data_IF_634207052051
#
_entry.id   IF_634207052051
#
_cell.length_a   1.000
_cell.length_b   1.000
_cell.length_c   1.000
_cell.angle_alpha   90.00
_cell.angle_beta   90.00
_cell.angle_gamma   90.00
#
_symmetry.space_group_name_H-M   'P 1'
#
loop_
_entity.id
_entity.type
_entity.pdbx_description
1 polymer ?
#
# COMPACT_ATOMS: atom_id res chain seq x y z
N UNK A 1 -27.24 9.52 19.15
CA UNK A 1 -25.79 9.17 18.71
C UNK A 1 -24.78 10.59 18.51
N UNK A 2 -23.89 10.76 19.33
CA UNK A 2 -23.29 11.92 19.26
C UNK A 2 -22.57 11.95 18.04
N UNK A 3 -22.84 13.08 16.98
CA UNK A 3 -22.24 12.68 15.94
C UNK A 3 -20.34 13.27 16.22
N UNK A 4 -19.94 12.16 15.91
CA UNK A 4 -18.36 12.72 15.96
C UNK A 4 -17.60 13.05 14.72
N UNK A 5 -16.82 14.65 14.92
CA UNK A 5 -16.26 15.33 14.04
C UNK A 5 -14.69 14.99 13.90
N UNK A 6 -14.50 14.23 12.96
CA UNK A 6 -13.36 13.35 12.22
C UNK A 6 -12.44 14.64 11.57
N UNK A 7 -11.40 15.20 12.03
CA UNK A 7 -10.20 16.14 11.34
C UNK A 7 -8.89 15.40 10.81
N UNK A 8 -8.58 15.25 9.83
CA UNK A 8 -7.41 14.52 9.33
C UNK A 8 -5.84 15.26 9.46
N UNK A 9 -5.02 15.02 9.82
CA UNK A 9 -3.46 15.92 9.51
C UNK A 9 -2.90 14.98 8.68
N UNK A 10 -2.42 15.70 7.34
CA UNK A 10 -1.67 14.02 6.66
C UNK A 10 -0.75 15.44 5.73
N UNK A 11 0.66 14.84 5.28
CA UNK A 11 1.35 16.00 4.08
C UNK A 11 0.41 16.16 2.72
N UNK A 12 0.79 17.73 1.83
CA UNK A 12 0.08 17.23 1.25
C UNK A 12 0.04 16.60 -0.23
N UNK A 13 1.18 15.87 -0.43
CA UNK A 13 1.14 14.78 -1.01
C UNK A 13 0.23 13.70 -1.55
N UNK A 14 -0.40 13.53 -0.16
CA UNK A 14 -1.60 12.56 0.57
C UNK A 14 -2.99 12.94 0.73
N UNK A 15 -2.89 14.43 0.28
CA UNK A 15 -4.22 15.44 0.53
C UNK A 15 -5.28 14.58 -0.60
N UNK A 16 -4.64 14.12 -1.13
CA UNK A 16 -6.36 13.16 -2.48
C UNK A 16 -6.07 12.16 -2.05
N UNK A 17 -5.80 11.39 -1.21
CA UNK A 17 -6.16 9.70 -0.44
C UNK A 17 -7.38 10.09 0.45
N UNK A 18 -7.50 11.39 1.26
CA UNK A 18 -8.19 11.62 2.54
C UNK A 18 -9.38 12.86 2.32
N UNK A 19 -9.13 13.57 1.38
CA UNK A 19 -10.01 14.87 1.08
C UNK A 19 -11.44 14.24 0.94
N UNK A 20 -11.16 13.05 -0.04
CA UNK A 20 -12.49 12.35 -0.93
C UNK A 20 -13.32 11.72 0.17
N UNK A 21 -12.97 11.27 1.34
CA UNK A 21 -13.53 10.38 2.47
C UNK A 21 -14.33 11.08 3.15
N UNK A 22 -16.32 10.79 2.92
CA UNK A 22 -16.66 11.70 3.73
C UNK A 22 -17.43 11.46 5.18
N UNK A 23 -16.63 10.73 5.63
CA UNK A 23 -16.33 10.30 6.96
C UNK A 23 -15.27 11.62 7.74
N UNK A 24 -14.56 12.51 7.06
CA UNK A 24 -13.48 13.46 7.16
C UNK A 24 -13.77 14.66 6.96
N UNK A 25 -14.65 14.77 7.69
CA UNK A 25 -14.96 16.67 7.91
C UNK A 25 -13.66 17.38 7.61
N UNK A 26 -12.58 17.48 7.72
CA UNK A 26 -11.74 18.58 7.70
C UNK A 26 -10.32 17.63 7.20
N UNK A 27 -9.54 18.07 6.29
CA UNK A 27 -8.19 17.63 5.74
C UNK A 27 -7.26 19.20 6.15
N UNK A 28 -6.56 18.75 7.08
CA UNK A 28 -4.79 19.70 7.54
C UNK A 28 -3.76 19.16 6.72
N UNK A 29 -3.34 19.75 5.93
CA UNK A 29 -2.29 19.27 4.97
C UNK A 29 -1.35 20.06 5.32
N UNK A 30 0.06 19.66 5.14
CA UNK A 30 1.65 20.34 5.39
C UNK A 30 2.52 19.90 4.62
N UNK A 31 3.13 20.82 4.43
CA UNK A 31 4.79 20.61 3.37
C UNK A 31 5.68 20.04 4.13
N UNK A 32 5.94 20.74 5.04
CA UNK A 32 7.32 20.66 5.56
C UNK A 32 7.36 20.67 6.80
N UNK A 33 6.51 21.44 8.05
CA UNK A 33 6.11 21.65 9.31
C UNK A 33 4.67 21.46 9.59
N UNK A 34 4.84 21.01 10.84
CA UNK A 34 3.13 21.17 12.15
C UNK A 34 2.75 22.64 12.38
N UNK A 35 3.74 23.68 12.32
CA UNK A 35 3.78 24.78 12.48
C UNK A 35 2.49 25.68 11.14
N UNK A 36 2.86 25.45 10.03
CA UNK A 36 1.97 25.58 9.06
C UNK A 36 0.62 25.94 8.97
N UNK A 37 0.01 24.51 10.26
CA UNK A 37 -1.53 24.68 10.26
C UNK A 37 -1.69 24.80 11.86
N UNK A 38 -0.87 25.05 12.70
CA UNK A 38 -1.11 24.71 14.38
C UNK A 38 -1.89 25.69 14.45
N UNK A 39 -2.24 26.65 14.53
CA UNK A 39 -2.95 27.80 15.07
C UNK A 39 -4.46 27.60 14.52
N UNK A 40 -4.79 27.08 13.39
CA UNK A 40 -5.80 26.89 12.96
C UNK A 40 -5.77 25.10 13.74
N UNK A 41 -5.27 24.51 14.12
CA UNK A 41 -5.38 23.40 14.94
C UNK A 41 -5.92 23.44 16.33
N UNK A 42 -4.84 24.75 17.18
CA UNK A 42 -5.77 24.97 18.06
C UNK A 42 -7.29 25.77 18.22
N UNK A 43 -7.09 25.89 17.08
CA UNK A 43 -9.31 26.58 17.48
C UNK A 43 -9.69 25.60 17.61
N UNK A 44 -9.89 24.50 16.92
CA UNK A 44 -10.74 23.48 16.66
C UNK A 44 -10.94 23.06 18.00
N UNK A 45 -10.20 23.30 18.91
CA UNK A 45 -10.47 22.39 20.30
C UNK A 45 -10.67 21.17 20.47
N UNK A 46 -10.01 20.90 19.79
CA UNK A 46 -10.16 18.79 20.25
C UNK A 46 -10.87 18.18 20.98
N UNK A 47 -11.64 17.16 21.58
CA UNK A 47 -11.87 16.37 22.51
C UNK A 47 -10.44 15.41 22.50
N UNK A 48 -9.98 14.88 21.42
CA UNK A 48 -8.80 13.74 21.35
C UNK A 48 -8.19 13.74 20.31
N UNK A 49 -7.17 13.98 20.77
CA UNK A 49 -5.54 13.51 19.40
C UNK A 49 -5.66 11.89 19.18
N UNK A 50 -5.79 11.25 17.93
CA UNK A 50 -5.63 9.98 17.60
C UNK A 50 -3.93 9.68 16.80
N UNK A 51 -2.85 9.33 17.34
CA UNK A 51 -1.51 9.52 16.93
C UNK A 51 -1.75 8.39 16.55
N UNK A 52 -1.68 7.61 14.60
CA UNK A 52 -1.25 6.16 14.28
C UNK A 52 -0.19 7.04 13.47
N UNK A 53 0.64 7.68 13.73
CA UNK A 53 1.80 7.95 13.25
C UNK A 53 3.34 8.00 14.19
N UNK A 54 2.93 8.27 15.57
CA UNK A 54 4.18 8.01 16.92
C UNK A 54 5.00 8.75 16.01
N UNK A 55 5.91 10.02 15.15
CA UNK A 55 7.32 10.22 15.42
C UNK A 55 7.26 11.40 16.72
N UNK A 56 8.70 11.90 16.03
CA UNK A 56 9.36 13.47 16.95
C UNK A 56 7.91 14.63 16.66
N UNK A 57 7.36 14.92 15.37
CA UNK A 57 6.38 15.58 14.69
C UNK A 57 5.17 15.10 15.63
N UNK A 58 4.47 14.14 15.75
CA UNK A 58 3.37 14.06 16.06
C UNK A 58 3.63 14.22 17.79
N UNK A 59 4.56 14.05 18.23
CA UNK A 59 5.05 13.92 19.76
C UNK A 59 5.21 15.49 19.76
N UNK A 60 5.79 16.34 18.80
CA UNK A 60 6.01 17.76 19.35
C UNK A 60 4.56 18.33 19.10
N UNK A 61 3.44 18.49 17.65
CA UNK A 61 2.01 18.39 17.80
C UNK A 61 1.52 17.94 19.13
N UNK A 62 1.37 16.96 19.82
CA UNK A 62 0.29 16.85 20.66
C UNK A 62 0.85 17.57 22.06
N UNK A 63 2.32 18.04 22.55
CA UNK A 63 2.71 19.10 23.24
C UNK A 63 2.01 20.18 23.04
N UNK A 64 2.19 20.66 21.94
CA UNK A 64 1.82 22.19 21.23
C UNK A 64 -0.04 22.21 21.40
N UNK A 65 -1.10 21.07 21.02
CA UNK A 65 -2.30 20.98 21.64
C UNK A 65 -2.69 20.94 22.90
N UNK A 66 -1.75 20.56 23.72
CA UNK A 66 -2.10 19.78 25.04
C UNK A 66 -3.76 19.45 25.23
N UNK A 67 -3.97 18.42 24.19
CA UNK A 67 -5.30 17.73 24.45
C UNK A 67 -4.62 15.95 24.75
N UNK A 68 -5.74 15.70 25.67
CA UNK A 68 -5.98 14.06 25.88
C UNK A 68 -5.37 13.44 24.62
N UNK A 69 -4.52 12.66 24.63
CA UNK A 69 -4.19 11.90 23.08
C UNK A 69 -3.74 10.01 23.41
N UNK A 70 -4.32 9.52 22.07
CA UNK A 70 -3.39 7.95 22.39
C UNK A 70 -3.01 7.24 20.98
N UNK A 71 -1.75 6.67 21.43
CA UNK A 71 -1.04 6.50 20.34
C UNK A 71 -0.65 5.25 19.81
N UNK A 72 -0.44 4.86 18.52
CA UNK A 72 -0.11 3.60 18.12
C UNK A 72 1.00 3.20 18.42
N UNK A 73 1.12 2.11 19.38
CA UNK A 73 1.96 1.01 19.28
C UNK A 73 2.88 0.50 18.02
N UNK A 74 4.19 1.34 17.54
CA UNK A 74 4.93 0.60 16.37
C UNK A 74 5.55 -0.61 16.41
N UNK A 75 5.35 -1.36 17.52
CA UNK A 75 6.22 -2.25 17.72
C UNK A 75 7.63 -2.45 17.48
N UNK A 76 8.42 -1.23 17.73
CA UNK A 76 9.67 -1.33 17.00
C UNK A 76 10.76 -2.01 17.37
N UNK A 77 10.61 -2.59 18.65
CA UNK A 77 11.28 -3.81 19.39
C UNK A 77 11.39 -4.60 18.75
N UNK A 78 10.42 -5.49 18.83
CA UNK A 78 9.39 -6.64 18.03
C UNK A 78 10.03 -6.72 16.55
N UNK A 79 9.84 -5.66 16.09
CA UNK A 79 10.18 -5.71 14.51
C UNK A 79 12.04 -5.96 14.16
N UNK A 80 12.62 -5.33 15.26
CA UNK A 80 14.08 -5.39 15.53
C UNK A 80 14.59 -6.15 15.80
N UNK A 81 13.93 -7.04 16.39
CA UNK A 81 14.04 -8.51 16.72
C UNK A 81 14.06 -9.68 15.56
N UNK A 82 13.07 -9.47 15.18
CA UNK A 82 12.50 -9.92 14.03
C UNK A 82 14.02 -9.95 12.75
N UNK A 83 14.06 -8.88 12.20
CA UNK A 83 14.96 -8.06 11.41
C UNK A 83 16.46 -8.56 11.68
N UNK A 84 16.53 -8.30 12.34
CA UNK A 84 18.31 -8.34 13.28
C UNK A 84 18.35 -9.71 14.03
N UNK A 85 17.63 -10.01 14.60
CA UNK A 85 17.89 -11.79 15.17
C UNK A 85 16.95 -12.78 14.71
N UNK A 86 16.44 -11.98 13.48
CA UNK A 86 15.52 -13.42 12.92
C UNK A 86 14.41 -14.13 14.08
N UNK A 87 14.13 -13.22 15.08
CA UNK A 87 13.41 -13.61 15.96
C UNK A 87 11.96 -13.80 16.01
N UNK A 88 10.80 -13.92 15.25
CA UNK A 88 9.39 -13.18 15.69
C UNK A 88 8.97 -12.91 17.22
N UNK A 89 8.81 -11.99 17.36
CA UNK A 89 7.84 -11.48 18.36
C UNK A 89 6.87 -10.84 18.48
N UNK A 90 5.99 -10.53 16.89
CA UNK A 90 4.93 -9.82 16.56
C UNK A 90 3.82 -10.74 16.69
N UNK A 91 2.55 -9.77 16.97
CA UNK A 91 1.85 -10.34 17.47
C UNK A 91 1.10 -10.61 15.79
N UNK A 92 0.02 -11.41 15.54
CA UNK A 92 -0.55 -11.93 14.58
C UNK A 92 -1.83 -11.17 14.17
N UNK A 93 -1.64 -9.64 14.29
CA UNK A 93 -2.58 -9.30 14.24
C UNK A 93 -2.52 -7.86 12.85
N UNK A 94 -3.29 -7.77 12.15
CA UNK A 94 -3.06 -6.81 11.12
C UNK A 94 -2.68 -5.47 11.88
N UNK A 95 -2.11 -4.54 11.04
CA UNK A 95 -2.30 -3.08 11.51
C UNK A 95 -3.16 -2.16 11.85
N UNK A 96 -4.03 -2.73 10.68
CA UNK A 96 -5.40 -1.88 10.92
C UNK A 96 -5.89 -2.23 12.27
N UNK A 97 -6.27 -3.16 12.76
CA UNK A 97 -6.56 -3.81 13.64
C UNK A 97 -5.76 -3.27 14.81
N UNK A 98 -4.49 -3.32 15.13
CA UNK A 98 -4.03 -2.30 16.17
C UNK A 98 -4.39 -0.67 16.12
N UNK A 99 -5.02 -0.11 15.08
CA UNK A 99 -5.28 1.20 14.76
C UNK A 99 -6.48 1.60 15.60
N UNK A 100 -7.41 0.41 15.74
CA UNK A 100 -8.84 0.22 16.48
C UNK A 100 -8.39 0.39 17.95
N UNK A 101 -7.13 0.02 17.90
CA UNK A 101 -6.72 -0.39 20.03
C UNK A 101 -6.90 1.14 20.43
N UNK A 102 -6.21 2.32 19.70
CA UNK A 102 -6.10 3.69 19.97
C UNK A 102 -7.70 4.69 20.03
N UNK A 103 -8.92 3.96 19.52
CA UNK A 103 -10.01 4.48 19.34
C UNK A 103 -11.38 3.16 20.49
N UNK A 104 -10.61 2.74 20.80
CA UNK A 104 -11.31 1.50 21.47
C UNK A 104 -12.14 2.50 23.21
N UNK A 105 -11.63 2.85 23.32
CA UNK A 105 -11.88 3.70 24.75
C UNK A 105 -13.19 5.25 24.09
N UNK A 106 -13.54 4.91 22.91
CA UNK A 106 -14.50 5.80 22.13
C UNK A 106 -15.94 4.78 22.03
N UNK A 107 -15.59 3.30 22.46
CA UNK A 107 -16.57 2.68 22.08
C UNK A 107 -16.31 1.88 20.51
N UNK A 108 -15.35 2.42 19.52
CA UNK A 108 -15.40 2.02 18.67
C UNK A 108 -14.88 0.68 18.21
N UNK A 109 -15.17 0.03 17.38
CA UNK A 109 -14.82 -1.28 17.34
C UNK A 109 -14.86 -2.20 15.46
N UNK A 110 -13.66 -2.53 15.09
CA UNK A 110 -13.64 -3.07 13.40
C UNK A 110 -15.02 -3.72 13.22
N UNK A 111 -15.41 -2.88 12.52
CA UNK A 111 -17.02 -3.19 11.48
C UNK A 111 -16.70 -4.86 10.59
N UNK A 112 -15.47 -5.16 10.33
CA UNK A 112 -14.87 -6.39 9.73
C UNK A 112 -15.14 -5.97 8.26
N UNK A 113 -15.20 -4.91 7.74
CA UNK A 113 -15.03 -4.32 6.15
C UNK A 113 -13.25 -4.09 6.04
N UNK A 114 -12.99 -4.31 4.69
CA UNK A 114 -12.13 -3.50 4.30
C UNK A 114 -11.78 -1.79 4.16
N UNK A 115 -10.54 -1.40 4.25
CA UNK A 115 -10.80 -0.07 3.82
C UNK A 115 -11.15 0.68 3.00
N UNK A 116 -11.68 2.30 3.10
CA UNK A 116 -12.32 2.78 1.98
C UNK A 116 -11.23 3.68 1.13
N UNK A 117 -11.47 3.35 0.11
CA UNK A 117 -10.40 4.39 -1.10
C UNK A 117 -11.80 4.88 -2.22
N UNK A 118 -12.05 6.24 -2.01
CA UNK A 118 -12.91 6.80 -2.61
C UNK A 118 -12.23 7.33 -4.04
N UNK A 119 -12.72 7.29 -5.09
CA UNK A 119 -12.33 7.40 -6.37
C UNK A 119 -13.13 8.79 -6.43
N UNK A 120 -12.92 9.87 -7.07
CA UNK A 120 -13.44 10.84 -7.66
C UNK A 120 -14.09 10.81 -8.65
N UNK A 121 -15.26 11.23 -9.22
CA UNK A 121 -15.98 10.81 -10.66
C UNK A 121 -15.29 11.46 -11.83
N UNK A 122 -14.14 12.25 -11.74
CA UNK A 122 -13.39 13.12 -12.70
C UNK A 122 -11.87 12.35 -12.80
N UNK A 123 -11.78 11.39 -12.03
CA UNK A 123 -10.59 10.44 -11.63
C UNK A 123 -10.94 8.38 -12.56
N UNK A 124 -11.98 8.69 -12.80
CA UNK A 124 -12.44 7.10 -12.77
C UNK A 124 -11.77 7.34 -14.46
N UNK A 125 -11.13 6.42 -15.07
CA UNK A 125 -10.52 5.86 -16.11
C UNK A 125 -12.01 5.56 -16.95
N UNK A 126 -11.87 5.88 -18.31
CA UNK A 126 -12.24 5.17 -19.11
C UNK A 126 -11.78 3.87 -19.80
N UNK A 127 -12.13 2.92 -19.90
CA UNK A 127 -11.39 2.02 -20.57
C UNK A 127 -11.17 1.60 -21.99
N UNK A 128 -12.31 2.54 -22.50
CA UNK A 128 -12.23 2.80 -23.82
C UNK A 128 -11.06 3.23 -24.74
N UNK A 129 -10.91 4.02 -23.68
CA UNK A 129 -9.69 4.91 -24.17
C UNK A 129 -8.19 4.08 -24.17
N UNK A 130 -8.41 2.93 -23.46
CA UNK A 130 -6.81 2.47 -23.61
C UNK A 130 -6.94 0.89 -24.81
N UNK A 131 -8.12 1.00 -25.34
CA UNK A 131 -8.83 -0.32 -25.98
C UNK A 131 -9.10 -1.60 -24.57
N UNK A 132 -9.53 -1.10 -23.42
CA UNK A 132 -9.42 -2.36 -22.48
C UNK A 132 -11.28 -2.58 -22.27
N UNK A 133 -11.61 -3.59 -22.04
CA UNK A 133 -12.56 -4.16 -21.30
C UNK A 133 -12.62 -4.32 -20.35
N UNK A 134 -13.46 -4.35 -18.93
CA UNK A 134 -13.58 -4.52 -17.48
C UNK A 134 -13.43 -5.93 -16.97
N UNK A 135 -12.48 -6.14 -16.37
CA UNK A 135 -12.40 -7.76 -15.59
C UNK A 135 -11.72 -8.29 -17.04
N UNK A 136 -11.44 -7.80 -17.82
CA UNK A 136 -10.88 -8.26 -19.29
C UNK A 136 -9.21 -8.65 -19.07
N UNK A 137 -8.54 -7.81 -18.22
CA UNK A 137 -6.90 -7.82 -18.15
C UNK A 137 -6.33 -7.92 -16.93
N UNK A 138 -5.38 -7.95 -16.75
CA UNK A 138 -4.44 -8.38 -15.83
C UNK A 138 -3.85 -7.21 -15.25
N UNK A 139 -3.88 -6.22 -14.46
CA UNK A 139 -3.00 -5.29 -14.09
C UNK A 139 -1.52 -5.65 -13.42
N UNK A 140 -0.98 -5.14 -13.75
CA UNK A 140 0.52 -5.20 -12.84
C UNK A 140 1.07 -4.11 -12.31
N UNK A 141 1.41 -3.65 -11.37
CA UNK A 141 1.97 -2.58 -10.18
C UNK A 141 3.64 -2.81 -9.99
N UNK A 142 4.54 -2.17 -10.55
CA UNK A 142 5.63 -2.45 -11.10
C UNK A 142 6.33 -2.13 -10.03
N UNK A 143 6.14 -0.72 -9.64
CA UNK A 143 6.60 0.37 -8.71
C UNK A 143 6.52 -0.29 -7.57
N UNK A 144 7.93 0.05 -6.37
CA UNK A 144 7.93 0.39 -5.05
C UNK A 144 8.67 1.68 -4.83
N UNK A 145 8.39 2.25 -3.91
CA UNK A 145 9.23 3.59 -2.67
C UNK A 145 10.85 2.39 -2.68
N UNK A 146 10.89 1.55 -2.38
CA UNK A 146 12.70 0.88 -2.51
C UNK A 146 12.52 -0.31 -3.67
N UNK A 147 13.50 -0.10 -4.27
CA UNK A 147 13.96 -1.39 -5.30
C UNK A 147 14.22 -3.02 -5.24
N UNK A 148 14.08 -2.62 -3.72
CA UNK A 148 14.09 -4.36 -3.36
C UNK A 148 13.02 -5.00 -2.88
N UNK A 149 11.93 -4.09 -2.67
CA UNK A 149 10.36 -4.58 -2.76
C UNK A 149 10.00 -4.88 -3.81
N UNK A 150 10.83 -4.99 -5.40
CA UNK A 150 9.78 -5.07 -6.53
C UNK A 150 10.93 -5.88 -7.47
N UNK A 151 9.91 -7.46 -8.44
CA UNK A 151 10.55 -7.69 -9.18
C UNK A 151 11.46 -7.21 -10.16
N UNK A 152 12.54 -7.71 -10.84
CA UNK A 152 13.55 -7.39 -11.36
C UNK A 152 12.53 -7.33 -12.49
N UNK A 153 13.56 -6.83 -13.95
CA UNK A 153 12.51 -6.95 -15.20
C UNK A 153 12.52 -8.18 -15.86
N UNK A 154 13.71 -8.98 -15.46
CA UNK A 154 13.83 -10.33 -16.06
C UNK A 154 12.48 -10.97 -15.45
N UNK A 155 12.34 -11.03 -14.55
CA UNK A 155 11.33 -11.68 -13.88
C UNK A 155 10.01 -10.87 -13.96
N UNK A 156 9.79 -9.99 -14.19
CA UNK A 156 8.14 -9.88 -14.71
C UNK A 156 8.09 -9.71 -16.27
N UNK A 157 9.65 -9.66 -17.31
CA UNK A 157 9.35 -9.90 -18.59
C UNK A 157 9.01 -11.65 -18.40
N UNK A 158 9.15 -12.92 -17.42
CA UNK A 158 8.90 -14.18 -17.54
C UNK A 158 7.25 -14.43 -17.33
N UNK A 159 7.29 -13.16 -16.45
CA UNK A 159 5.94 -13.55 -15.94
C UNK A 159 4.77 -12.87 -17.00
N UNK A 160 4.76 -11.76 -17.30
CA UNK A 160 4.08 -11.43 -18.45
C UNK A 160 3.97 -12.18 -19.51
N UNK A 161 5.17 -12.25 -20.44
CA UNK A 161 4.88 -14.17 -21.44
C UNK A 161 3.78 -14.85 -21.06
N UNK A 162 4.10 -15.26 -19.64
CA UNK A 162 3.01 -16.41 -19.41
C UNK A 162 1.62 -16.01 -19.11
N UNK A 163 1.69 -14.48 -19.41
CA UNK A 163 -0.27 -14.07 -18.34
C UNK A 163 -0.63 -14.76 -20.56
N UNK A 164 -2.00 -15.21 -20.55
CA UNK A 164 -2.73 -14.96 -21.55
C UNK A 164 -3.81 -13.79 -22.00
N UNK A 165 -4.33 -13.50 -20.93
CA UNK A 165 -5.20 -11.83 -21.01
C UNK A 165 -4.40 -10.56 -21.63
N UNK A 166 -4.74 -9.38 -21.62
CA UNK A 166 -4.01 -8.43 -21.88
C UNK A 166 -3.56 -7.95 -20.53
N UNK A 167 -2.13 -7.72 -20.57
CA UNK A 167 -1.15 -6.83 -19.42
C UNK A 167 -1.26 -5.63 -19.47
N UNK A 168 -1.56 -4.70 -18.24
CA UNK A 168 -1.79 -3.27 -18.15
C UNK A 168 -0.48 -2.81 -17.14
N UNK A 169 0.43 -2.23 -17.78
CA UNK A 169 1.30 -2.35 -16.40
C UNK A 169 0.87 -0.63 -16.13
N UNK A 170 1.05 -0.88 -14.38
CA UNK A 170 0.99 0.60 -13.44
C UNK A 170 2.06 0.69 -13.12
N UNK A 171 2.22 2.14 -12.70
CA UNK A 171 3.53 3.01 -12.05
C UNK A 171 3.31 4.48 -12.05
N UNK A 172 3.94 5.25 -11.06
CA UNK A 172 4.39 6.39 -10.98
C UNK A 172 5.50 6.68 -12.14
N UNK A 173 5.69 7.64 -12.04
CA UNK A 173 6.52 8.40 -13.14
C UNK A 173 7.95 8.22 -13.25
N UNK A 174 8.57 7.90 -11.81
CA UNK A 174 9.97 7.68 -11.48
C UNK A 174 10.05 5.75 -12.24
N UNK A 175 8.94 4.97 -12.59
CA UNK A 175 9.09 3.61 -13.29
C UNK A 175 9.11 4.01 -14.57
N UNK A 176 8.59 4.95 -15.24
CA UNK A 176 8.93 4.83 -17.17
C UNK A 176 9.83 4.77 -17.67
N UNK A 177 11.28 4.52 -16.61
CA UNK A 177 12.01 3.79 -17.23
C UNK A 177 12.33 2.17 -17.19
N UNK A 178 12.13 1.81 -15.76
CA UNK A 178 11.76 0.43 -16.26
C UNK A 178 10.65 -0.29 -16.83
N UNK A 179 9.84 0.33 -16.87
CA UNK A 179 8.75 0.06 -18.16
C UNK A 179 8.86 -0.25 -19.45
N UNK A 180 10.11 0.88 -20.06
CA UNK A 180 10.58 0.76 -20.82
C UNK A 180 11.04 -0.47 -21.39
N UNK A 181 11.99 -0.21 -20.15
CA UNK A 181 12.99 -2.00 -19.75
C UNK A 181 12.15 -3.09 -20.46
N UNK A 182 10.84 -3.36 -19.85
CA UNK A 182 9.94 -4.29 -19.64
C UNK A 182 9.43 -4.64 -21.31
N UNK A 183 9.12 -3.21 -21.79
CA UNK A 183 8.33 -3.34 -23.23
C UNK A 183 9.22 -4.23 -24.01
N UNK A 184 10.19 -3.17 -23.85
CA UNK A 184 11.69 -3.93 -25.23
C UNK A 184 11.79 -5.04 -25.14
N UNK A 185 11.81 -6.35 -23.80
CA UNK A 185 11.78 -7.14 -23.79
C UNK A 185 11.01 -8.06 -24.02
N UNK A 186 9.86 -7.91 -24.46
CA UNK A 186 8.62 -8.46 -24.81
C UNK A 186 8.35 -9.04 -26.24
N UNK A 187 7.82 -9.76 -26.74
CA UNK A 187 7.78 -10.31 -28.08
C UNK A 187 6.18 -10.00 -27.99
N UNK A 188 5.04 -9.68 -27.09
CA UNK A 188 4.05 -9.50 -27.25
C UNK A 188 3.27 -7.94 -26.75
N UNK A 189 2.37 -7.32 -27.78
CA UNK A 189 2.10 -5.80 -27.34
C UNK A 189 1.13 -5.95 -25.59
N UNK A 190 1.37 -5.00 -24.83
CA UNK A 190 0.80 -4.61 -23.46
C UNK A 190 0.85 -3.13 -23.60
N UNK A 191 -0.63 -2.90 -22.76
CA UNK A 191 -0.89 -1.35 -22.39
C UNK A 191 0.27 -0.96 -21.57
N UNK A 192 0.66 0.32 -21.19
CA UNK A 192 1.32 0.52 -20.20
C UNK A 192 1.07 2.19 -19.86
N UNK A 193 0.33 1.95 -18.78
CA UNK A 193 -0.29 3.50 -17.65
C UNK A 193 0.94 4.54 -17.16
N UNK A 194 1.96 3.99 -17.14
CA UNK A 194 3.41 4.33 -16.26
C UNK A 194 3.27 5.85 -16.43
N UNK A 195 3.39 6.44 -15.03
CA UNK A 195 3.61 7.57 -15.39
C UNK A 195 2.71 8.77 -16.34
N UNK A 196 1.24 7.81 -16.83
CA UNK A 196 0.44 8.86 -17.31
C UNK A 196 -0.45 8.90 -16.23
N UNK A 197 -1.42 8.47 -15.23
CA UNK A 197 -1.97 8.70 -14.51
C UNK A 197 -2.04 8.54 -13.22
N UNK A 198 -2.36 9.45 -12.45
CA UNK A 198 -2.14 10.22 -11.19
C UNK A 198 -2.64 8.96 -9.89
N UNK A 199 -2.31 8.84 -8.49
CA UNK A 199 -3.11 7.50 -8.19
C UNK A 199 -4.64 7.33 -8.09
N UNK A 200 -5.29 8.34 -8.37
CA UNK A 200 -6.47 7.53 -8.08
C UNK A 200 -7.58 7.52 -9.22
N UNK A 201 -6.72 7.66 -10.75
CA UNK A 201 -6.86 7.54 -11.71
C UNK A 201 -5.91 5.67 -11.98
N UNK A 202 -5.01 5.52 -11.31
CA UNK A 202 -4.34 4.22 -11.14
C UNK A 202 -5.35 3.08 -10.33
N UNK A 203 -5.52 3.87 -9.14
CA UNK A 203 -6.56 2.98 -8.41
C UNK A 203 -8.12 2.97 -9.37
N UNK A 204 -8.73 3.07 -10.22
CA UNK A 204 -9.98 3.62 -10.91
C UNK A 204 -9.19 1.64 -12.32
N UNK A 205 -8.56 2.34 -12.27
CA UNK A 205 -7.75 1.23 -13.67
C UNK A 205 -7.79 -0.25 -13.24
N UNK A 206 -7.37 0.20 -11.79
CA UNK A 206 -7.08 -1.45 -10.79
C UNK A 206 -8.07 -2.14 -10.59
N UNK A 207 -9.26 -0.83 -10.09
CA UNK A 207 -10.69 -1.59 -9.61
C UNK A 207 -11.18 -2.64 -10.68
N UNK A 208 -10.78 -1.63 -11.63
CA UNK A 208 -11.47 -2.75 -12.83
C UNK A 208 -10.99 -3.62 -13.56
N UNK A 209 -9.86 -4.07 -13.38
CA UNK A 209 -8.81 -5.07 -13.48
C UNK A 209 -9.93 -6.56 -13.43
N UNK A 210 -9.45 -7.89 -13.87
CA UNK A 210 -9.26 -9.01 -14.17
C UNK A 210 -9.12 -9.34 -12.28
N UNK A 211 -7.63 -9.07 -12.26
CA UNK A 211 -6.58 -9.71 -11.64
C UNK A 211 -5.29 -8.24 -11.14
N UNK A 212 -4.55 -8.57 -9.93
CA UNK A 212 -3.82 -6.97 -9.77
C UNK A 212 -2.84 -8.17 -9.42
N UNK A 213 -1.48 -7.85 -9.84
CA UNK A 213 -0.04 -8.49 -9.25
C UNK A 213 0.43 -7.01 -9.08
N UNK A 214 0.86 -7.42 -7.48
CA UNK A 214 1.75 -6.37 -7.11
C UNK A 214 2.40 -6.29 -6.12
N UNK A 215 3.48 -5.63 -5.16
CA UNK A 215 4.70 -6.23 -4.28
C UNK A 215 3.76 -5.02 -3.21
N UNK A 216 4.39 -5.66 -1.84
CA UNK A 216 3.88 -4.48 -0.63
C UNK A 216 4.11 -2.89 -0.81
N UNK A 217 3.15 -2.52 -1.06
CA UNK A 217 3.13 -1.22 -1.98
C UNK A 217 2.11 -0.43 -1.66
N UNK A 218 1.99 0.99 -1.82
CA UNK A 218 1.07 2.09 -1.82
C UNK A 218 -0.64 0.80 -2.33
N UNK A 219 -0.21 0.79 -3.56
CA UNK A 219 -1.25 0.07 -4.67
C UNK A 219 -1.84 -1.26 -4.02
N UNK A 220 -1.16 -2.35 -3.71
CA UNK A 220 -1.74 -3.03 -3.00
C UNK A 220 -2.86 -3.07 -1.45
N UNK A 221 -2.38 -1.82 -0.62
CA UNK A 221 -2.97 -1.30 0.06
C UNK A 221 -4.76 -1.07 -0.64
N UNK A 222 -4.70 -0.18 -1.59
CA UNK A 222 -5.48 0.41 -2.16
C UNK A 222 -6.33 -0.52 -2.88
N UNK A 223 -5.85 -1.43 -3.33
CA UNK A 223 -6.39 -2.47 -3.95
C UNK A 223 -7.31 -3.49 -3.31
N UNK A 224 -7.07 -3.18 -1.70
CA UNK A 224 -7.30 -3.93 -0.68
C UNK A 224 -8.49 -3.36 -0.48
N UNK A 225 -9.09 -2.43 -0.68
CA UNK A 225 -10.45 -1.51 -0.32
C UNK A 225 -11.56 -1.76 -1.76
N UNK A 226 -10.74 -2.88 -2.63
CA UNK A 226 -11.94 -3.18 -3.88
C UNK A 226 -11.96 -4.54 -4.26
N UNK A 227 -12.96 -5.07 -4.30
CA UNK A 227 -13.26 -6.30 -4.62
C UNK A 227 -12.54 -7.09 -6.01
N UNK A 228 -10.92 -6.58 -5.94
CA UNK A 228 -10.33 -7.52 -6.80
C UNK A 228 -9.34 -8.26 -6.72
N UNK A 229 -9.47 -9.69 -6.88
CA UNK A 229 -8.34 -10.62 -6.74
C UNK A 229 -6.61 -9.99 -7.06
N UNK A 230 -6.15 -10.57 -6.35
CA UNK A 230 -4.69 -10.24 -6.47
C UNK A 230 -3.28 -10.67 -5.66
N UNK A 231 -2.60 -10.62 -6.94
CA UNK A 231 -1.19 -11.75 -6.13
C UNK A 231 -0.60 -10.92 -5.41
N UNK A 232 0.18 -10.66 -4.33
CA UNK A 232 1.05 -10.10 -3.83
C UNK A 232 2.74 -10.46 -3.56
N UNK A 233 3.71 -9.89 -4.22
CA UNK A 233 4.93 -10.63 -4.09
C UNK A 233 5.82 -9.53 -2.90
N UNK A 234 6.49 -10.80 -2.36
CA UNK A 234 6.85 -10.09 -1.19
C UNK A 234 8.29 -10.54 -1.12
N UNK A 235 9.22 -9.61 -1.10
CA UNK A 235 10.59 -9.83 -1.59
C UNK A 235 11.56 -9.68 0.65
N UNK A 236 12.19 -8.26 0.64
CA UNK A 236 13.26 -7.92 2.18
C UNK A 236 11.96 -7.65 2.78
N UNK A 237 10.93 -7.49 2.50
CA UNK A 237 9.77 -7.43 3.72
C UNK A 237 9.01 -8.90 4.08
N UNK A 238 8.14 -8.52 5.12
CA UNK A 238 7.52 -9.53 5.57
C UNK A 238 6.10 -9.47 5.70
N UNK A 239 5.27 -10.23 5.23
CA UNK A 239 3.97 -10.11 5.61
C UNK A 239 3.41 -10.55 7.38
N UNK A 240 4.44 -10.82 8.16
CA UNK A 240 4.35 -10.84 9.30
C UNK A 240 4.63 -9.49 10.23
N UNK A 241 4.76 -8.51 9.90
CA UNK A 241 4.63 -7.32 10.01
C UNK A 241 3.51 -6.46 10.29
N UNK A 242 2.74 -7.24 9.83
CA UNK A 242 1.29 -7.04 9.95
C UNK A 242 0.53 -6.18 8.75
N UNK A 243 1.21 -5.81 7.80
CA UNK A 243 0.96 -4.91 6.82
C UNK A 243 0.16 -5.45 5.49
N UNK A 244 0.04 -6.65 5.14
CA UNK A 244 -0.48 -7.89 4.27
C UNK A 244 -1.85 -7.43 3.52
N UNK A 245 -2.40 -7.16 2.68
CA UNK A 245 -3.88 -6.80 2.11
C UNK A 245 -4.81 -6.85 3.22
N UNK A 246 -5.69 -6.09 3.35
CA UNK A 246 -6.50 -5.81 5.07
C UNK A 246 -7.93 -6.11 4.32
N UNK A 247 -8.12 -7.51 4.50
CA UNK A 247 -9.93 -7.50 3.78
C UNK A 247 -9.94 -9.10 5.12
N UNK A 248 -10.46 -8.81 6.13
CA UNK A 248 -11.03 -9.30 7.43
C UNK A 248 -11.87 -10.65 7.14
N UNK A 249 -13.00 -10.04 6.45
CA UNK A 249 -14.19 -11.88 6.45
C UNK A 249 -13.79 -12.15 5.15
N UNK A 250 -13.33 -11.96 4.04
CA UNK A 250 -12.78 -13.05 2.69
C UNK A 250 -11.58 -12.50 2.24
N UNK A 251 -10.83 -13.16 2.27
CA UNK A 251 -9.19 -12.99 2.04
C UNK A 251 -9.92 -13.54 0.34
N UNK A 252 -9.05 -12.34 -0.57
CA UNK A 252 -9.09 -12.11 -1.79
C UNK A 252 -7.91 -12.02 -2.61
N UNK A 253 -7.00 -12.35 -2.01
CA UNK A 253 -5.61 -12.69 -2.13
C UNK A 253 -4.54 -13.50 -2.16
N UNK A 254 -3.32 -13.46 -2.48
CA UNK A 254 -2.42 -14.45 -2.44
C UNK A 254 -1.07 -13.98 -2.23
N UNK A 255 -0.29 -14.91 -1.00
CA UNK A 255 1.33 -14.40 -0.66
C UNK A 255 2.50 -15.05 -1.56
N UNK A 256 2.82 -14.24 -2.33
CA UNK A 256 4.29 -15.15 -3.03
C UNK A 256 5.44 -14.59 -2.29
N UNK A 257 6.14 -15.09 -2.10
CA UNK A 257 7.29 -15.19 -0.94
C UNK A 257 8.34 -16.77 -1.28
N UNK A 258 9.55 -15.85 -1.66
CA UNK A 258 10.58 -17.05 -1.17
C UNK A 258 11.11 -17.83 -0.31
N UNK A 259 10.42 -18.98 0.27
CA UNK A 259 10.69 -19.39 1.59
C UNK A 259 12.72 -20.07 1.99
N UNK A 260 12.54 -20.10 3.08
CA UNK A 260 14.17 -20.71 3.16
C UNK A 260 15.04 -19.34 3.59
N UNK A 261 15.31 -18.33 2.51
CA UNK A 261 16.04 -16.84 2.91
C UNK A 261 16.19 -16.20 3.81
N UNK A 262 17.58 -17.05 4.41
CA UNK A 262 17.42 -16.55 5.78
C UNK A 262 17.76 -15.01 5.68
N UNK A 263 18.09 -14.43 5.05
CA UNK A 263 18.40 -13.08 5.44
C UNK A 263 17.48 -12.34 5.90
N UNK A 264 16.04 -12.88 5.08
CA UNK A 264 14.69 -11.73 5.08
C UNK A 264 14.09 -11.99 6.72
N UNK A 265 13.62 -10.83 6.94
CA UNK A 265 13.65 -9.86 6.78
C UNK A 265 14.99 -9.19 6.58
N UNK A 266 15.19 -8.56 5.37
CA UNK A 266 16.65 -7.46 5.85
C UNK A 266 16.17 -6.10 6.31
N UNK A 267 15.26 -5.34 6.25
CA UNK A 267 14.74 -4.10 6.76
C UNK A 267 13.58 -4.05 7.13
N UNK A 268 12.60 -2.83 7.87
CA UNK A 268 11.64 -3.03 7.89
C UNK A 268 10.62 -2.25 6.67
N UNK A 269 11.47 -1.80 6.42
CA UNK A 269 10.54 -0.91 4.66
C UNK A 269 11.13 -1.31 3.53
N UNK A 270 12.48 -1.32 3.49
CA UNK A 270 12.99 -1.50 2.00
C UNK A 270 14.40 -0.94 1.90
N UNK A 271 14.90 -1.04 1.01
CA UNK A 271 16.42 -1.01 0.50
C UNK A 271 16.53 -0.84 -1.02
N UNK A 272 17.52 0.65 -1.35
CA UNK A 272 17.42 0.31 -2.76
C UNK A 272 18.11 -0.36 -3.61
N UNK A 273 18.73 -1.51 -2.66
CA UNK A 273 19.61 -2.31 -3.25
C UNK A 273 19.92 -3.40 -2.64
N UNK A 274 20.22 -4.52 -2.58
CA UNK A 274 20.69 -5.69 -2.17
C UNK A 274 21.59 -5.81 -0.77
N UNK A 275 20.82 -5.44 0.56
CA UNK A 275 22.65 -5.81 1.53
C UNK A 275 23.10 -7.18 1.59
N UNK A 276 22.47 -7.88 0.87
CA UNK A 276 23.40 -9.70 0.82
C UNK A 276 23.95 -9.51 -0.56
N UNK A 277 23.45 -8.79 -1.69
CA UNK A 277 23.73 -8.95 -3.39
C UNK A 277 23.84 -10.16 -4.56
N UNK A 278 22.98 -11.19 -3.34
CA UNK A 278 22.33 -12.03 -4.48
C UNK A 278 20.63 -12.04 -4.56
N UNK A 279 20.07 -10.95 -3.84
CA UNK A 279 18.53 -10.84 -4.38
C UNK A 279 17.67 -11.95 -4.57
N UNK A 280 17.81 -13.03 -4.01
CA UNK A 280 17.19 -14.71 -4.09
C UNK A 280 15.74 -14.33 -3.95
N UNK A 281 15.39 -13.44 -2.64
CA UNK A 281 14.15 -13.48 -2.28
C UNK A 281 13.24 -12.88 -3.50
N UNK A 282 13.57 -12.01 -4.52
CA UNK A 282 13.20 -11.77 -5.84
C UNK A 282 13.33 -12.46 -7.34
N UNK A 283 14.71 -12.97 -7.30
CA UNK A 283 15.08 -13.90 -8.08
C UNK A 283 14.45 -14.90 -8.47
N UNK A 284 14.38 -15.72 -6.83
CA UNK A 284 14.15 -17.11 -7.17
C UNK A 284 12.41 -17.19 -6.77
N UNK A 285 11.53 -15.87 -7.01
CA UNK A 285 9.79 -15.95 -6.89
C UNK A 285 9.62 -17.22 -7.95
N UNK A 286 8.69 -17.76 -7.74
CA UNK A 286 8.00 -18.57 -8.80
C UNK A 286 6.90 -18.07 -9.32
N UNK A 287 7.03 -18.35 -10.66
CA UNK A 287 6.61 -17.16 -11.69
C UNK A 287 5.25 -18.48 -11.88
N UNK A 288 5.23 -19.38 -11.81
CA UNK A 288 4.14 -20.58 -12.07
C UNK A 288 3.33 -20.55 -10.97
N UNK A 289 3.72 -20.60 -10.00
CA UNK A 289 2.32 -19.78 -8.91
C UNK A 289 1.76 -18.93 -9.00
N UNK A 290 2.57 -17.84 -9.20
CA UNK A 290 1.72 -16.62 -9.95
C UNK A 290 1.29 -16.65 -10.95
N UNK A 291 0.75 -17.31 -12.20
CA UNK A 291 0.49 -17.69 -12.84
C UNK A 291 -1.00 -18.48 -12.85
N UNK A 292 -0.60 -19.36 -12.00
CA UNK A 292 -1.54 -20.10 -11.69
C UNK A 292 -2.80 -19.37 -10.82
N UNK A 293 -2.32 -18.16 -9.81
CA UNK A 293 -2.96 -17.26 -9.36
C UNK A 293 -4.07 -16.66 -9.72
N UNK A 294 -3.43 -16.05 -10.96
CA UNK A 294 -4.47 -15.39 -12.24
C UNK A 294 -5.52 -15.90 -12.77
N UNK A 295 -5.48 -17.21 -12.53
CA UNK A 295 -6.89 -18.19 -12.76
C UNK A 295 -7.81 -18.79 -11.68
N UNK A 296 -7.17 -18.68 -10.98
CA UNK A 296 -8.00 -18.96 -9.81
C UNK A 296 -8.90 -17.92 -9.04
#
# INVERSE_FOLDING_TARGET
MVQQEIHYLTKVSFKSIVAPNPNVSKVFSIEKSIDEVLTELKAEQYDWIIDLHNNIRTKGLKSKLRRPSKTFRKLNWEKWLLVNAKINKLPEIHVVDRYFETVAHLGVQPDGKPGDFIIQSENEVNLSDWNLEAKRFVAIAIGAQHATKCLPVEKLIELIQGIEDTVVLVGGPTDQGKAKSIISGLDKEIVSTVGLLNLQQSASLVKQSKHLITHDTGMMHIASCFDVPMSTVWGNTVPDFGMYPYQPKQKNYSIHQVEGVKCRPCSKIGSETCPKKHFDCMLKQDISSLLESINN
#
